data_IF_420583296840
#
_entry.id   IF_420583296840
#
_cell.length_a   1.000
_cell.length_b   1.000
_cell.length_c   1.000
_cell.angle_alpha   90.00
_cell.angle_beta   90.00
_cell.angle_gamma   90.00
#
_symmetry.space_group_name_H-M   'P 1'
#
loop_
_entity.id
_entity.type
_entity.pdbx_description
1 polymer ?
#
# COMPACT_ATOMS: atom_id res chain seq x y z
N UNK A 1 -29.73 -57.13 -16.53
CA UNK A 1 -29.55 -58.79 -17.11
C UNK A 1 -28.78 -58.28 -18.61
N UNK A 2 -27.77 -58.90 -18.98
CA UNK A 2 -26.85 -58.88 -20.56
C UNK A 2 -26.06 -57.92 -20.45
N UNK A 3 -24.61 -57.84 -20.43
CA UNK A 3 -23.78 -58.59 -20.97
C UNK A 3 -23.76 -58.43 -22.49
N UNK A 4 -22.87 -57.92 -23.90
CA UNK A 4 -21.46 -58.23 -23.94
C UNK A 4 -21.43 -57.25 -25.13
N UNK A 5 -19.76 -56.57 -25.31
CA UNK A 5 -18.96 -57.39 -26.27
C UNK A 5 -17.64 -55.77 -25.89
N UNK A 6 -16.72 -56.42 -25.42
CA UNK A 6 -15.30 -56.83 -25.97
C UNK A 6 -14.74 -56.12 -27.10
N UNK A 7 -13.26 -55.65 -26.89
CA UNK A 7 -12.03 -55.23 -27.70
C UNK A 7 -11.17 -54.08 -27.05
N UNK A 8 -10.03 -54.84 -26.41
CA UNK A 8 -8.83 -55.29 -26.83
C UNK A 8 -8.36 -54.25 -27.60
N UNK A 9 -7.22 -53.74 -26.48
CA UNK A 9 -5.80 -53.05 -27.08
C UNK A 9 -5.12 -53.43 -28.56
N UNK A 10 -3.75 -53.18 -28.67
CA UNK A 10 -2.71 -52.48 -28.44
C UNK A 10 -1.92 -51.36 -30.04
N UNK A 11 -1.08 -50.75 -29.35
CA UNK A 11 0.27 -50.85 -30.22
C UNK A 11 0.77 -50.13 -31.13
N UNK A 12 2.31 -49.39 -31.33
CA UNK A 12 2.98 -49.01 -32.11
C UNK A 12 2.76 -47.15 -32.13
N UNK A 13 4.18 -46.81 -31.97
CA UNK A 13 5.32 -46.25 -32.25
C UNK A 13 5.30 -45.36 -33.36
N UNK A 14 6.05 -44.34 -33.61
CA UNK A 14 7.23 -43.97 -34.27
C UNK A 14 8.01 -43.11 -33.65
N UNK A 15 9.17 -43.21 -33.22
CA UNK A 15 10.78 -42.97 -32.71
C UNK A 15 11.44 -42.64 -34.55
N UNK A 16 11.69 -41.13 -34.60
CA UNK A 16 13.14 -41.04 -35.89
C UNK A 16 13.69 -40.20 -34.72
N UNK A 17 14.44 -40.24 -34.04
CA UNK A 17 16.36 -40.45 -34.10
C UNK A 17 17.16 -39.05 -33.78
N UNK A 18 17.71 -39.08 -33.22
CA UNK A 18 18.77 -37.81 -33.08
C UNK A 18 20.07 -37.80 -33.93
N UNK A 19 21.02 -36.84 -34.41
CA UNK A 19 22.37 -37.26 -33.27
C UNK A 19 22.38 -36.05 -32.24
N UNK A 20 22.97 -36.62 -31.10
CA UNK A 20 24.06 -35.56 -30.26
C UNK A 20 24.96 -35.75 -30.78
N UNK A 21 26.37 -34.67 -30.35
CA UNK A 21 27.58 -34.28 -29.71
C UNK A 21 27.65 -33.72 -28.82
N UNK A 22 27.60 -34.02 -27.52
CA UNK A 22 29.12 -33.22 -26.67
C UNK A 22 29.50 -32.25 -26.84
N UNK A 23 30.46 -32.10 -25.05
CA UNK A 23 30.86 -32.23 -23.91
C UNK A 23 30.54 -30.62 -23.40
N UNK A 24 29.83 -30.76 -22.29
CA UNK A 24 30.24 -30.60 -20.84
C UNK A 24 31.29 -29.85 -20.43
N UNK A 25 30.56 -28.82 -19.68
CA UNK A 25 31.60 -27.95 -18.42
C UNK A 25 30.57 -27.62 -17.24
N UNK A 26 30.75 -28.27 -16.52
CA UNK A 26 29.65 -27.36 -14.63
C UNK A 26 30.77 -26.09 -14.40
N UNK A 27 30.74 -24.88 -14.59
CA UNK A 27 31.72 -23.86 -13.50
C UNK A 27 29.65 -23.18 -13.04
N UNK A 28 30.04 -22.25 -11.69
CA UNK A 28 29.57 -21.54 -11.33
C UNK A 28 29.69 -19.98 -11.61
N UNK A 29 28.04 -19.52 -11.66
CA UNK A 29 28.35 -18.04 -11.52
C UNK A 29 27.73 -17.41 -10.88
N UNK A 30 28.28 -17.36 -9.58
CA UNK A 30 28.33 -16.19 -8.45
C UNK A 30 28.94 -15.07 -9.02
N UNK A 31 28.45 -14.28 -8.72
CA UNK A 31 29.69 -12.87 -9.07
C UNK A 31 29.70 -12.46 -10.46
N UNK A 32 28.67 -11.56 -10.51
CA UNK A 32 29.10 -10.11 -11.73
C UNK A 32 27.78 -9.30 -11.92
N UNK A 33 28.22 -8.69 -10.33
CA UNK A 33 27.72 -6.70 -10.45
C UNK A 33 28.37 -5.83 -9.43
N UNK A 34 29.96 -6.02 -10.46
CA UNK A 34 30.79 -5.16 -10.06
C UNK A 34 31.21 -4.75 -11.22
N UNK A 35 32.14 -3.12 -11.65
CA UNK A 35 31.77 -2.54 -13.15
C UNK A 35 31.29 -2.06 -14.01
N UNK A 36 31.21 -1.12 -14.18
CA UNK A 36 30.25 -0.42 -15.34
C UNK A 36 30.87 1.72 -14.89
N UNK A 37 32.04 1.51 -14.95
CA UNK A 37 32.79 2.93 -15.34
C UNK A 37 33.81 2.99 -16.33
N UNK A 38 33.98 3.79 -17.33
CA UNK A 38 35.01 4.76 -17.94
C UNK A 38 35.71 3.27 -19.09
N UNK A 39 35.35 3.68 -20.22
CA UNK A 39 36.42 4.66 -20.68
C UNK A 39 35.86 4.14 -22.48
N UNK A 40 35.78 5.58 -22.91
CA UNK A 40 35.53 5.47 -24.16
C UNK A 40 36.33 6.98 -25.02
N UNK A 41 37.75 6.54 -25.28
CA UNK A 41 38.39 7.56 -26.19
C UNK A 41 39.34 6.75 -26.74
N UNK A 42 39.05 7.84 -28.27
CA UNK A 42 39.35 7.67 -29.69
C UNK A 42 38.76 7.75 -30.74
N UNK A 43 38.21 9.18 -31.81
CA UNK A 43 39.05 9.46 -32.37
C UNK A 43 38.73 10.94 -32.65
N UNK A 44 39.80 11.75 -33.36
CA UNK A 44 39.89 12.65 -34.53
C UNK A 44 40.32 14.35 -33.71
N UNK A 45 41.53 15.05 -33.58
CA UNK A 45 42.50 14.97 -34.05
C UNK A 45 42.80 16.66 -35.02
N UNK A 46 43.45 16.99 -34.42
CA UNK A 46 44.17 18.51 -34.19
C UNK A 46 45.39 18.84 -33.49
N UNK A 47 46.24 19.07 -33.84
CA UNK A 47 47.29 20.19 -33.85
C UNK A 47 47.47 21.05 -32.44
N UNK A 48 48.75 20.77 -31.44
CA UNK A 48 49.77 21.34 -30.91
C UNK A 48 49.48 22.75 -31.19
N UNK A 49 49.43 23.66 -30.32
CA UNK A 49 50.27 24.76 -29.47
C UNK A 49 49.84 25.47 -28.49
N UNK A 50 50.90 25.75 -27.40
CA UNK A 50 50.82 26.67 -26.40
C UNK A 50 50.04 27.70 -26.03
N UNK A 51 50.26 27.65 -24.66
CA UNK A 51 50.56 28.84 -24.09
C UNK A 51 49.04 29.82 -23.26
N UNK A 52 49.67 29.93 -21.55
CA UNK A 52 49.35 31.18 -20.97
C UNK A 52 47.90 31.10 -19.98
N UNK A 53 47.95 30.80 -18.59
CA UNK A 53 47.36 31.80 -18.12
C UNK A 53 47.13 32.53 -18.48
N UNK A 54 45.70 33.11 -18.02
CA UNK A 54 45.22 34.48 -17.54
C UNK A 54 44.21 34.17 -16.38
N UNK A 55 44.34 35.29 -15.81
CA UNK A 55 43.27 35.13 -14.50
C UNK A 55 42.24 36.52 -13.97
N UNK A 56 41.39 36.24 -13.62
CA UNK A 56 40.60 37.30 -12.46
C UNK A 56 38.95 36.98 -13.64
N UNK A 57 37.72 36.89 -12.65
CA UNK A 57 37.71 37.70 -11.66
C UNK A 57 35.96 36.82 -11.30
N UNK A 58 35.81 36.34 -9.49
CA UNK A 58 34.73 36.63 -9.04
C UNK A 58 33.79 36.16 -9.34
N UNK A 59 33.00 35.64 -9.14
CA UNK A 59 31.36 35.62 -8.41
C UNK A 59 31.39 34.22 -7.44
N UNK A 60 31.63 34.92 -5.68
CA UNK A 60 31.08 34.36 -4.89
C UNK A 60 29.50 34.53 -4.99
N UNK A 61 29.20 33.34 -4.61
CA UNK A 61 27.29 33.16 -4.38
C UNK A 61 27.92 32.36 -2.98
N UNK A 62 27.74 33.15 -2.22
CA UNK A 62 27.48 32.87 -0.58
C UNK A 62 26.03 31.78 0.22
N UNK A 63 27.28 30.65 0.46
CA UNK A 63 26.22 29.55 0.95
C UNK A 63 25.78 29.85 2.47
N UNK A 64 24.76 30.24 2.21
CA UNK A 64 23.68 30.97 3.69
C UNK A 64 23.07 29.56 3.90
N UNK A 65 23.39 29.48 4.96
CA UNK A 65 22.80 28.01 5.92
C UNK A 65 21.16 28.79 5.90
N UNK A 66 20.43 27.94 5.57
CA UNK A 66 18.57 27.88 5.60
C UNK A 66 18.31 27.59 6.88
N UNK A 67 17.86 28.09 7.79
CA UNK A 67 17.75 27.82 9.36
C UNK A 67 16.72 26.52 9.58
N UNK A 68 16.57 25.74 10.38
CA UNK A 68 15.52 25.13 11.07
C UNK A 68 14.25 25.78 11.02
N UNK A 69 13.55 24.82 9.69
CA UNK A 69 11.73 25.01 9.79
C UNK A 69 11.42 23.99 11.40
N UNK A 70 11.31 24.71 12.38
CA UNK A 70 10.33 24.38 13.39
C UNK A 70 8.76 24.56 12.66
N UNK A 71 8.48 23.20 12.05
CA UNK A 71 7.53 22.83 11.56
C UNK A 71 6.24 22.50 12.24
N UNK A 72 5.96 23.85 13.00
CA UNK A 72 4.61 24.08 14.03
C UNK A 72 3.68 23.23 13.18
N UNK A 73 3.01 22.07 13.22
CA UNK A 73 1.76 21.93 13.12
C UNK A 73 1.24 22.59 13.61
N UNK A 74 0.21 23.58 12.11
CA UNK A 74 -0.60 24.03 11.96
C UNK A 74 -1.78 22.96 12.60
N UNK A 75 -2.27 23.84 14.28
CA UNK A 75 -3.96 22.13 14.18
C UNK A 75 -4.65 22.87 13.55
N UNK A 76 -4.68 22.26 12.32
CA UNK A 76 -5.87 22.54 11.58
C UNK A 76 -7.48 22.75 12.29
N UNK A 77 -8.61 23.75 11.88
CA UNK A 77 -9.71 23.83 12.55
C UNK A 77 -10.45 23.02 12.10
N UNK A 78 -10.96 21.97 12.57
CA UNK A 78 -11.96 21.06 12.12
C UNK A 78 -13.19 22.17 11.57
N UNK A 79 -13.57 21.56 9.90
CA UNK A 79 -14.70 21.71 10.13
C UNK A 79 -15.69 21.36 9.56
N UNK A 80 -16.14 19.93 10.62
CA UNK A 80 -16.97 19.14 11.02
C UNK A 80 -17.02 18.93 12.53
N UNK A 81 -18.46 18.77 12.59
CA UNK A 81 -18.72 18.54 13.95
C UNK A 81 -19.44 17.20 14.58
N UNK A 82 -19.54 16.03 13.39
CA UNK A 82 -20.06 14.88 13.00
C UNK A 82 -19.62 14.41 11.78
N UNK A 83 -19.25 13.09 12.19
CA UNK A 83 -19.11 11.97 10.33
C UNK A 83 -19.88 10.79 10.60
N UNK A 84 -20.28 10.48 9.05
CA UNK A 84 -20.11 9.20 8.90
C UNK A 84 -19.90 8.00 8.53
N UNK A 85 -20.43 6.94 8.86
CA UNK A 85 -19.55 5.76 8.34
C UNK A 85 -20.00 5.59 6.62
N UNK A 86 -19.47 5.27 5.71
CA UNK A 86 -19.30 4.90 4.32
C UNK A 86 -19.42 3.43 4.01
N UNK A 87 -19.99 3.21 3.12
CA UNK A 87 -20.55 1.48 3.34
C UNK A 87 -19.67 0.50 2.85
N UNK A 88 -18.17 1.24 2.18
CA UNK A 88 -16.89 0.33 1.96
C UNK A 88 -16.33 0.29 3.11
N UNK A 89 -16.72 0.94 4.30
CA UNK A 89 -16.13 0.61 5.65
C UNK A 89 -17.53 -0.39 6.08
N UNK A 90 -18.18 -0.88 6.05
CA UNK A 90 -19.10 -1.77 6.66
C UNK A 90 -18.13 -3.27 7.11
N UNK A 91 -18.14 -4.09 5.20
CA UNK A 91 -17.40 -5.27 5.55
C UNK A 91 -16.28 -5.27 7.01
N UNK A 92 -15.75 -4.19 7.75
CA UNK A 92 -14.62 -4.15 8.57
C UNK A 92 -15.74 -4.85 10.06
N UNK A 93 -16.78 -4.46 10.07
CA UNK A 93 -17.50 -4.74 11.10
C UNK A 93 -17.94 -6.62 11.09
N UNK A 94 -17.91 -7.21 9.80
CA UNK A 94 -18.40 -8.59 9.39
C UNK A 94 -17.25 -9.34 9.88
N UNK A 95 -17.50 -10.24 10.82
CA UNK A 95 -16.36 -11.62 10.61
C UNK A 95 -15.87 -12.05 10.31
N UNK A 96 -16.52 -12.53 8.73
CA UNK A 96 -16.96 -13.56 7.85
C UNK A 96 -16.13 -12.77 7.02
N UNK A 97 -15.99 -11.22 6.87
CA UNK A 97 -15.03 -10.82 6.01
C UNK A 97 -13.76 -10.55 5.69
N UNK A 98 -12.85 -11.54 5.28
CA UNK A 98 -11.47 -11.81 5.77
C UNK A 98 -10.60 -10.97 4.64
N UNK A 99 -10.60 -10.08 3.94
CA UNK A 99 -10.45 -9.70 3.48
C UNK A 99 -9.50 -7.82 4.07
N UNK A 100 -10.00 -7.82 5.22
CA UNK A 100 -10.30 -6.80 5.46
C UNK A 100 -9.57 -6.42 7.11
N UNK A 101 -9.40 -5.79 8.04
CA UNK A 101 -9.51 -5.85 9.31
C UNK A 101 -10.58 -5.72 10.40
N UNK A 102 -10.89 -6.19 10.81
CA UNK A 102 -11.47 -6.77 12.15
C UNK A 102 -11.93 -5.91 12.79
N UNK A 103 -13.51 -4.94 12.95
CA UNK A 103 -13.30 -4.47 14.03
C UNK A 103 -14.76 -4.78 14.97
N UNK A 104 -13.81 -5.28 16.12
CA UNK A 104 -15.03 -6.36 16.92
C UNK A 104 -16.07 -5.40 17.86
N UNK A 105 -17.07 -4.62 17.09
CA UNK A 105 -17.55 -3.59 17.58
C UNK A 105 -19.30 -3.19 16.67
N UNK A 106 -20.31 -3.13 17.66
CA UNK A 106 -21.82 -2.87 16.43
C UNK A 106 -21.48 -1.73 15.86
N UNK A 107 -21.47 -1.71 14.52
CA UNK A 107 -21.10 -0.53 13.26
C UNK A 107 -21.87 0.83 14.16
N UNK A 108 -23.01 0.70 14.00
CA UNK A 108 -24.43 1.73 14.54
C UNK A 108 -22.95 2.48 15.93
N UNK A 109 -23.14 1.63 17.51
CA UNK A 109 -22.64 2.14 18.14
C UNK A 109 -21.05 2.59 18.18
N UNK A 110 -20.40 2.13 17.01
CA UNK A 110 -19.16 2.87 16.67
C UNK A 110 -19.41 3.95 16.19
N UNK A 111 -20.08 4.19 15.39
CA UNK A 111 -20.62 5.52 14.69
C UNK A 111 -20.99 6.64 15.89
N UNK A 112 -21.74 6.10 17.12
CA UNK A 112 -21.91 6.54 18.17
C UNK A 112 -20.80 7.20 18.52
N UNK A 113 -19.97 6.91 19.49
CA UNK A 113 -19.39 6.55 19.65
C UNK A 113 -17.90 7.31 19.42
N UNK A 114 -17.65 7.71 18.49
CA UNK A 114 -16.63 8.18 17.42
C UNK A 114 -17.48 9.53 17.38
N UNK A 115 -18.78 9.74 17.25
CA UNK A 115 -19.36 11.16 17.26
C UNK A 115 -19.50 11.55 18.93
N UNK A 116 -19.36 10.49 19.77
CA UNK A 116 -19.09 11.46 21.07
C UNK A 116 -17.83 11.52 21.16
N UNK A 117 -16.97 11.00 20.64
CA UNK A 117 -15.32 11.69 21.04
C UNK A 117 -15.11 12.71 20.66
N UNK A 118 -15.55 13.27 19.21
CA UNK A 118 -15.50 14.17 18.42
C UNK A 118 -16.16 15.36 19.49
N UNK A 119 -17.55 15.73 19.81
CA UNK A 119 -18.12 16.23 20.33
C UNK A 119 -17.44 16.53 22.11
N UNK A 120 -16.23 16.05 22.47
CA UNK A 120 -15.90 16.15 23.73
C UNK A 120 -14.41 16.15 23.38
N UNK A 121 -14.20 16.05 22.05
CA UNK A 121 -12.55 17.17 21.50
C UNK A 121 -11.39 16.10 21.87
N UNK A 122 -12.10 15.22 22.10
CA UNK A 122 -10.91 13.66 22.82
C UNK A 122 -10.55 13.27 21.61
N UNK A 123 -10.61 14.14 20.40
CA UNK A 123 -9.47 13.44 18.87
C UNK A 123 -8.39 13.97 18.25
N UNK A 124 -7.31 13.04 17.77
CA UNK A 124 -6.52 13.92 17.24
C UNK A 124 -7.18 14.07 15.51
N UNK A 125 -6.97 15.27 15.13
CA UNK A 125 -7.36 15.21 13.14
C UNK A 125 -6.00 15.79 12.61
N UNK A 126 -6.23 15.06 11.64
CA UNK A 126 -4.76 15.89 10.70
C UNK A 126 -4.99 15.10 9.54
N UNK A 127 -4.95 16.16 8.06
CA UNK A 127 -4.59 16.22 7.08
C UNK A 127 -4.17 14.99 6.54
N UNK A 128 -4.81 14.24 5.21
CA UNK A 128 -4.57 13.08 4.60
C UNK A 128 -3.62 13.46 3.88
N UNK A 129 -3.64 12.51 2.53
CA UNK A 129 -2.58 12.46 1.48
C UNK A 129 -2.94 13.57 0.20
N UNK A 130 -4.46 13.82 0.31
CA UNK A 130 -5.03 14.75 -0.48
C UNK A 130 -6.17 15.57 0.17
N UNK A 131 -6.86 16.65 -0.35
CA UNK A 131 -7.32 17.75 0.28
C UNK A 131 -8.56 17.05 0.93
N UNK A 132 -9.60 16.24 0.24
CA UNK A 132 -10.90 15.66 0.63
C UNK A 132 -10.44 14.19 1.79
N UNK A 133 -9.38 13.59 2.00
CA UNK A 133 -8.86 13.22 2.97
C UNK A 133 -8.44 13.39 4.37
N UNK A 134 -9.23 13.24 5.17
CA UNK A 134 -8.64 13.48 7.12
C UNK A 134 -8.56 12.00 7.42
N UNK A 135 -7.61 12.53 8.87
CA UNK A 135 -7.39 10.67 9.69
C UNK A 135 -7.84 11.95 10.92
N UNK A 136 -8.50 10.93 11.54
CA UNK A 136 -9.10 10.77 13.21
C UNK A 136 -8.48 9.62 13.78
N UNK A 137 -7.09 10.28 14.70
CA UNK A 137 -7.26 9.20 15.61
C UNK A 137 -7.71 9.24 16.94
N UNK A 138 -8.37 7.98 17.48
CA UNK A 138 -8.66 8.13 18.78
C UNK A 138 -8.26 6.68 19.44
N UNK A 139 -7.52 6.47 21.33
CA UNK A 139 -7.75 5.52 21.52
C UNK A 139 -8.22 4.24 21.11
N UNK A 140 -8.05 3.12 20.95
CA UNK A 140 -9.09 2.19 20.98
C UNK A 140 -9.88 1.56 21.68
N UNK A 141 -10.39 2.03 21.45
CA UNK A 141 -12.17 1.81 22.60
C UNK A 141 -12.88 0.64 21.96
N UNK A 142 -12.42 -0.42 21.21
CA UNK A 142 -12.61 -1.61 20.85
C UNK A 142 -11.79 -2.75 21.01
N UNK A 143 -12.22 -4.14 20.99
CA UNK A 143 -10.67 -4.89 20.52
C UNK A 143 -10.38 -5.29 19.46
N UNK A 144 -10.03 -4.19 18.59
CA UNK A 144 -9.50 -4.16 17.13
C UNK A 144 -7.78 -4.75 17.68
N UNK A 145 -7.34 -5.59 17.00
CA UNK A 145 -5.50 -5.96 17.05
C UNK A 145 -4.84 -5.47 15.80
N UNK A 146 -3.94 -5.50 16.36
CA UNK A 146 -2.71 -4.61 14.97
C UNK A 146 -3.03 -5.53 13.86
N UNK A 147 -2.65 -4.46 12.80
CA UNK A 147 -2.74 -5.41 11.41
C UNK A 147 -1.75 -4.83 10.70
N UNK A 148 -0.49 -4.75 11.32
CA UNK A 148 1.19 -5.19 10.98
C UNK A 148 2.02 -5.28 12.02
N UNK A 149 2.92 -5.85 11.47
CA UNK A 149 4.24 -6.23 11.95
C UNK A 149 5.26 -5.96 11.25
N UNK A 150 6.28 -5.77 11.74
CA UNK A 150 7.52 -5.88 11.74
C UNK A 150 8.34 -7.08 11.57
N UNK A 151 8.77 -7.77 9.94
CA UNK A 151 9.11 -8.63 9.29
C UNK A 151 10.94 -9.04 9.24
N UNK A 152 10.74 -10.20 10.76
CA UNK A 152 11.80 -10.29 11.46
C UNK A 152 12.04 -11.78 11.30
N UNK A 153 13.39 -12.99 11.57
CA UNK A 153 13.55 -13.98 11.32
C UNK A 153 12.56 -14.93 11.87
N UNK A 154 11.30 -14.46 12.62
CA UNK A 154 10.73 -15.56 13.28
C UNK A 154 9.52 -15.73 12.70
N UNK A 155 9.02 -14.20 11.25
CA UNK A 155 7.72 -14.38 10.96
C UNK A 155 8.09 -14.74 9.51
N UNK A 156 8.92 -14.34 8.85
CA UNK A 156 9.43 -14.19 7.71
C UNK A 156 8.91 -15.26 6.61
N UNK A 157 8.66 -16.80 7.03
CA UNK A 157 8.39 -18.04 5.77
C UNK A 157 6.72 -18.02 6.57
N UNK A 158 6.54 -17.27 7.23
CA UNK A 158 5.00 -17.50 7.43
C UNK A 158 4.67 -16.07 6.03
N UNK A 159 5.27 -15.78 5.38
CA UNK A 159 4.66 -14.33 4.46
C UNK A 159 4.14 -15.08 3.45
N UNK A 160 2.50 -15.01 3.07
CA UNK A 160 1.76 -15.72 2.20
C UNK A 160 1.86 -14.15 0.55
N UNK A 161 2.08 -14.49 0.15
CA UNK A 161 1.20 -13.82 -1.68
C UNK A 161 0.08 -14.84 -2.86
N UNK A 162 0.05 -13.70 -2.93
CA UNK A 162 -1.32 -13.79 -3.91
C UNK A 162 -2.05 -12.68 -4.35
N UNK A 163 -2.76 -12.57 -5.34
CA UNK A 163 -3.66 -11.68 -6.60
C UNK A 163 -4.84 -11.76 -5.64
N UNK A 164 -5.10 -10.66 -4.85
CA UNK A 164 -6.53 -10.40 -4.14
C UNK A 164 -7.12 -8.47 -4.53
N UNK A 165 -8.29 -8.88 -5.04
CA UNK A 165 -9.42 -7.94 -5.04
C UNK A 165 -10.03 -7.18 -3.78
N UNK A 166 -10.42 -6.60 -3.49
CA UNK A 166 -10.85 -5.43 -2.62
C UNK A 166 -12.09 -5.87 -2.98
N UNK A 167 -12.68 -5.99 -3.85
CA UNK A 167 -14.07 -5.32 -4.23
C UNK A 167 -13.60 -6.58 -5.33
N UNK A 168 -15.34 -7.10 -6.00
CA UNK A 168 -15.50 -7.69 -7.22
C UNK A 168 -15.14 -6.63 -8.52
N UNK A 169 -15.57 -5.37 -8.50
CA UNK A 169 -15.64 -4.92 -10.11
C UNK A 169 -13.85 -3.77 -9.83
N UNK A 170 -12.95 -4.81 -8.87
CA UNK A 170 -11.67 -4.12 -8.99
C UNK A 170 -10.49 -5.07 -9.36
N UNK A 171 -9.53 -4.71 -10.22
CA UNK A 171 -8.72 -5.58 -11.01
C UNK A 171 -7.56 -6.17 -9.59
N UNK A 172 -7.59 -7.44 -9.68
CA UNK A 172 -6.83 -8.14 -8.58
C UNK A 172 -5.40 -7.56 -8.27
N UNK A 173 -4.28 -7.86 -7.00
CA UNK A 173 -3.26 -7.01 -7.26
C UNK A 173 -2.69 -7.83 -6.25
N UNK A 174 -1.15 -7.68 -6.35
CA UNK A 174 -0.03 -8.50 -5.80
C UNK A 174 0.04 -8.19 -4.28
N UNK A 175 -0.31 -8.93 -3.53
CA UNK A 175 -0.13 -8.58 -2.05
C UNK A 175 0.83 -9.66 -1.17
N UNK A 176 1.14 -9.36 0.12
CA UNK A 176 1.03 -9.98 1.06
C UNK A 176 0.94 -9.94 2.17
N UNK A 177 1.15 -10.67 2.92
CA UNK A 177 0.38 -11.13 4.55
C UNK A 177 0.51 -11.94 5.26
N UNK A 178 1.00 -11.97 6.46
CA UNK A 178 0.89 -12.96 7.40
C UNK A 178 -0.40 -13.61 7.26
N UNK A 179 -0.79 -14.93 7.84
CA UNK A 179 -2.43 -15.21 8.10
C UNK A 179 -2.29 -14.96 9.57
N UNK A 180 -3.88 -14.53 10.10
CA UNK A 180 -3.86 -14.00 11.89
C UNK A 180 -3.75 -15.25 12.46
N UNK A 181 -4.54 -16.66 12.13
CA UNK A 181 -3.42 -17.53 12.48
C UNK A 181 -2.70 -17.74 12.98
N UNK A 182 -1.49 -17.13 12.44
CA UNK A 182 -0.32 -17.61 12.18
C UNK A 182 0.73 -17.07 12.98
N UNK A 183 -0.34 -15.66 13.69
CA UNK A 183 0.00 -15.51 14.58
C UNK A 183 0.18 -15.35 16.10
N UNK A 184 1.03 -15.68 16.60
CA UNK A 184 0.75 -16.10 18.11
C UNK A 184 0.31 -14.94 19.49
N UNK A 185 0.88 -13.96 19.35
CA UNK A 185 0.51 -13.19 19.97
C UNK A 185 0.25 -11.91 19.40
N UNK A 186 -1.35 -12.03 19.46
CA UNK A 186 -2.22 -10.73 18.31
C UNK A 186 -2.73 -9.72 19.34
N UNK A 187 -1.60 -8.52 19.72
CA UNK A 187 -1.83 -7.33 20.19
C UNK A 187 -3.13 -6.45 20.19
N UNK A 188 -4.19 -5.88 21.46
CA UNK A 188 -5.47 -4.84 21.05
C UNK A 188 -4.02 -3.50 20.65
N UNK A 189 -4.75 -3.40 19.66
CA UNK A 189 -3.83 -1.91 18.92
C UNK A 189 -4.47 -1.05 20.34
N UNK A 190 -3.13 0.63 20.01
CA UNK A 190 -3.77 1.37 21.22
C UNK A 190 -4.42 2.32 20.77
N UNK A 191 -4.10 2.24 19.05
CA UNK A 191 -5.24 3.79 18.74
C UNK A 191 -6.13 3.02 17.30
N UNK A 192 -6.87 3.92 16.75
CA UNK A 192 -7.96 3.45 15.93
C UNK A 192 -7.00 4.94 14.97
N UNK A 193 -6.53 4.69 13.84
CA UNK A 193 -6.62 5.57 12.69
C UNK A 193 -7.54 5.36 11.62
N UNK A 194 -9.12 6.60 12.31
CA UNK A 194 -10.02 6.27 11.12
C UNK A 194 -9.73 7.42 9.72
N UNK A 195 -9.83 6.92 8.80
CA UNK A 195 -9.90 7.58 7.24
C UNK A 195 -11.19 7.97 7.08
N UNK A 196 -10.99 9.23 6.86
CA UNK A 196 -12.19 9.99 6.30
C UNK A 196 -11.98 10.60 4.79
N UNK A 197 -13.13 10.38 3.91
CA UNK A 197 -13.18 11.31 2.62
C UNK A 197 -14.35 12.27 2.55
N UNK A 198 -14.08 13.43 2.13
CA UNK A 198 -15.49 14.43 1.86
C UNK A 198 -16.41 13.61 0.99
N UNK A 199 -17.67 13.46 1.52
CA UNK A 199 -18.47 13.59 0.42
C UNK A 199 -18.41 13.53 -1.03
N UNK A 200 -18.30 14.75 -1.33
CA UNK A 200 -17.87 14.84 -2.62
C UNK A 200 -17.28 13.92 -3.22
N UNK A 201 -15.78 13.41 -2.60
CA UNK A 201 -15.23 12.32 -3.38
C UNK A 201 -15.90 10.93 -3.22
N UNK A 202 -16.73 10.59 -2.37
CA UNK A 202 -17.20 9.39 -2.34
C UNK A 202 -18.29 9.52 -3.57
N UNK A 203 -19.07 10.76 -3.10
CA UNK A 203 -19.81 10.85 -4.40
C UNK A 203 -19.56 10.66 -6.14
N UNK A 204 -17.79 11.20 -6.31
CA UNK A 204 -17.46 11.07 -7.51
C UNK A 204 -16.95 9.49 -7.25
N UNK A 205 -16.28 9.03 -6.65
CA UNK A 205 -15.91 7.67 -6.68
C UNK A 205 -16.88 6.38 -7.02
N UNK A 206 -17.92 6.61 -6.63
CA UNK A 206 -19.45 6.06 -6.83
C UNK A 206 -19.83 6.25 -8.24
N UNK A 207 -19.91 7.17 -8.69
CA UNK A 207 -20.22 7.68 -9.89
C UNK A 207 -19.43 6.98 -11.03
N UNK A 208 -18.23 6.87 -10.91
CA UNK A 208 -16.72 6.19 -11.11
C UNK A 208 -16.93 4.85 -11.76
N UNK A 209 -16.85 4.16 -10.63
CA UNK A 209 -17.25 3.11 -10.36
C UNK A 209 -18.86 2.29 -10.75
N UNK A 210 -19.63 3.47 -10.80
CA UNK A 210 -20.95 3.18 -11.18
C UNK A 210 -21.90 2.26 -9.71
N UNK A 211 -21.14 2.45 -8.25
CA UNK A 211 -21.28 2.30 -7.52
C UNK A 211 -22.69 2.76 -7.09
N UNK A 212 -23.82 2.28 -7.15
CA UNK A 212 -25.22 2.78 -6.00
C UNK A 212 -25.04 2.97 -4.63
N UNK A 213 -24.74 3.64 -3.77
CA UNK A 213 -25.08 3.67 -2.31
C UNK A 213 -26.31 3.32 -2.12
N UNK A 214 -26.90 2.35 -0.67
CA UNK A 214 -27.70 2.36 -0.38
C UNK A 214 -28.65 3.45 0.25
N UNK A 215 -27.51 4.45 1.41
CA UNK A 215 -27.49 5.42 1.77
C UNK A 215 -26.48 6.59 1.81
N UNK A 216 -27.02 7.79 1.43
CA UNK A 216 -26.22 8.86 1.03
C UNK A 216 -26.08 9.46 2.33
N UNK A 217 -24.88 10.11 2.88
CA UNK A 217 -24.37 10.61 4.18
C UNK A 217 -25.05 11.88 3.53
N UNK A 218 -25.28 12.81 5.24
CA UNK A 218 -26.27 14.33 5.19
C UNK A 218 -24.59 14.69 5.90
N UNK A 219 -23.59 14.21 6.12
CA UNK A 219 -22.14 14.20 6.87
C UNK A 219 -21.20 15.32 5.40
N UNK A 220 -20.49 16.33 6.19
CA UNK A 220 -19.22 16.50 5.32
C UNK A 220 -18.37 15.60 4.87
N UNK A 221 -17.93 14.51 6.00
CA UNK A 221 -17.32 13.73 6.32
C UNK A 221 -17.34 12.35 6.08
N UNK A 222 -17.16 11.08 6.18
CA UNK A 222 -17.65 9.85 6.24
C UNK A 222 -16.37 8.84 6.33
N UNK A 223 -15.86 8.06 7.34
CA UNK A 223 -15.40 7.19 7.92
C UNK A 223 -15.41 6.23 6.37
N UNK A 224 -14.60 6.03 5.76
CA UNK A 224 -13.97 4.90 4.72
C UNK A 224 -13.02 3.79 5.35
N UNK A 225 -12.59 3.91 5.84
CA UNK A 225 -11.40 2.99 6.55
C UNK A 225 -11.12 3.16 8.08
N UNK A 226 -11.01 1.77 8.96
CA UNK A 226 -10.16 2.07 9.78
C UNK A 226 -9.43 0.76 10.18
N UNK A 227 -8.53 1.86 10.74
CA UNK A 227 -7.32 1.06 10.48
C UNK A 227 -6.39 0.77 12.26
N UNK A 228 -6.37 -0.03 12.93
CA UNK A 228 -6.31 -0.70 14.37
C UNK A 228 -4.49 -0.60 14.23
N UNK A 229 -3.80 0.47 14.73
CA UNK A 229 -2.48 0.34 14.92
C UNK A 229 -2.07 1.20 16.64
N UNK A 230 -0.79 0.85 17.03
CA UNK A 230 0.03 1.18 18.08
C UNK A 230 0.59 2.55 17.91
N UNK A 231 0.35 3.30 17.05
CA UNK A 231 1.08 4.34 16.40
C UNK A 231 0.14 5.65 16.47
N UNK A 232 -0.07 6.58 17.09
CA UNK A 232 -0.79 7.79 17.00
C UNK A 232 -1.01 8.87 15.47
N UNK A 233 -0.08 8.49 14.83
CA UNK A 233 0.00 9.06 13.02
C UNK A 233 0.00 8.52 12.17
N UNK A 234 -0.26 8.76 10.85
CA UNK A 234 -0.68 8.14 9.71
C UNK A 234 0.67 7.46 9.66
N UNK A 235 0.74 5.41 9.19
CA UNK A 235 1.07 4.64 8.41
C UNK A 235 1.29 4.98 7.20
N UNK A 236 2.08 5.32 6.33
CA UNK A 236 2.30 4.81 5.07
C UNK A 236 1.53 3.88 4.20
N UNK A 237 0.25 4.39 3.31
CA UNK A 237 -0.74 3.40 2.43
C UNK A 237 0.31 1.97 2.05
N UNK A 238 0.00 0.97 1.32
CA UNK A 238 0.81 0.25 1.04
C UNK A 238 1.01 0.45 -0.57
N UNK A 239 2.06 0.38 -1.03
CA UNK A 239 3.05 1.10 -2.72
C UNK A 239 1.40 0.29 -3.48
N UNK A 240 1.12 -0.47 -3.41
CA UNK A 240 -0.03 -0.86 -4.41
C UNK A 240 -1.45 -0.23 -4.39
N UNK A 241 -1.67 0.09 -3.41
CA UNK A 241 -2.65 1.45 -3.00
C UNK A 241 -2.25 2.82 -3.84
N UNK A 242 -1.05 3.18 -3.23
CA UNK A 242 -0.89 4.47 -4.13
C UNK A 242 -0.91 4.50 -5.36
N UNK A 243 -0.58 2.94 -6.17
CA UNK A 243 -0.50 3.06 -7.52
C UNK A 243 -1.94 2.92 -7.85
N UNK A 244 -2.75 2.10 -7.52
CA UNK A 244 -4.65 1.78 -7.84
C UNK A 244 -4.73 3.54 -7.87
N UNK A 245 -4.70 4.52 -7.09
CA UNK A 245 -4.89 5.41 -6.47
C UNK A 245 -4.81 6.68 -8.01
N UNK A 246 -4.31 6.02 -8.47
CA UNK A 246 -3.76 6.64 -10.05
C UNK A 246 -4.63 6.03 -11.18
N UNK A 247 -5.63 5.30 -10.25
CA UNK A 247 -6.59 4.62 -11.70
C UNK A 247 -8.13 4.60 -11.09
N UNK A 248 -8.85 5.74 -11.18
CA UNK A 248 -10.15 5.89 -10.57
C UNK A 248 -11.30 4.77 -11.21
N UNK A 249 -10.90 4.56 -12.14
CA UNK A 249 -11.79 3.19 -12.65
C UNK A 249 -11.68 2.04 -11.71
N UNK A 250 -10.61 1.97 -11.40
CA UNK A 250 -10.29 0.68 -10.95
C UNK A 250 -10.15 0.64 -9.14
N UNK A 251 -11.27 2.13 -8.53
CA UNK A 251 -11.24 1.95 -7.17
C UNK A 251 -10.34 2.79 -6.49
N UNK A 252 -9.92 3.55 -6.99
CA UNK A 252 -8.35 4.63 -6.58
C UNK A 252 -9.02 5.79 -6.69
N UNK A 253 -8.76 6.61 -5.91
CA UNK A 253 -9.20 8.17 -6.09
C UNK A 253 -8.84 8.95 -7.10
N UNK A 254 -8.18 8.80 -7.76
CA UNK A 254 -7.73 9.54 -9.11
C UNK A 254 -6.25 10.52 -8.82
N UNK A 255 -5.58 10.55 -7.94
CA UNK A 255 -4.89 11.34 -7.60
C UNK A 255 -3.18 10.59 -8.48
N UNK A 256 -2.82 11.77 -8.93
CA UNK A 256 -1.64 11.29 -9.47
C UNK A 256 -0.19 10.86 -8.46
N UNK A 257 0.37 9.68 -8.97
CA UNK A 257 1.21 9.47 -7.73
C UNK A 257 2.55 10.55 -7.40
N UNK A 258 2.95 11.09 -6.21
CA UNK A 258 3.81 11.21 -5.98
C UNK A 258 4.91 10.77 -5.23
N UNK A 259 5.85 10.66 -6.05
CA UNK A 259 7.48 9.87 -6.10
C UNK A 259 7.73 10.07 -4.71
N UNK A 260 8.29 10.62 -4.03
CA UNK A 260 8.93 10.51 -3.08
C UNK A 260 8.14 10.14 -1.85
N UNK A 261 6.52 10.32 -1.76
CA UNK A 261 5.18 9.19 -0.65
C UNK A 261 5.56 7.91 -0.62
N UNK A 262 5.83 7.41 -2.66
CA UNK A 262 5.70 6.22 -2.61
C UNK A 262 6.86 5.48 -2.42
N UNK A 263 8.18 6.24 -2.35
CA UNK A 263 9.56 5.77 -2.04
C UNK A 263 9.58 5.50 -0.30
N UNK A 264 8.52 6.48 0.23
CA UNK A 264 8.40 6.47 1.86
C UNK A 264 7.99 5.17 2.49
N UNK A 265 6.33 5.34 1.34
CA UNK A 265 5.78 3.98 1.60
C UNK A 265 6.51 2.42 1.56
N UNK A 266 7.58 2.40 0.20
CA UNK A 266 8.62 1.28 0.30
C UNK A 266 9.45 0.79 1.12
N UNK A 267 10.09 1.97 1.81
CA UNK A 267 10.71 2.05 2.75
C UNK A 267 10.32 1.37 4.01
N UNK A 268 8.89 2.07 4.52
CA UNK A 268 8.19 1.04 5.74
C UNK A 268 8.04 -0.21 5.22
N UNK A 269 7.18 -0.21 4.25
CA UNK A 269 6.65 -1.57 3.29
C UNK A 269 7.60 -2.64 3.62
N UNK A 270 8.92 -2.10 3.20
CA UNK A 270 9.85 -3.56 2.77
C UNK A 270 9.99 -4.11 4.20
N UNK A 271 10.22 -3.77 5.42
CA UNK A 271 10.32 -3.89 6.71
C UNK A 271 8.85 -4.57 7.38
N UNK A 272 7.76 -4.23 7.01
CA UNK A 272 5.93 -4.67 7.32
C UNK A 272 5.47 -5.77 6.52
N UNK A 273 4.91 -6.43 7.17
CA UNK A 273 3.58 -7.07 6.10
C UNK A 273 2.00 -7.36 7.12
N UNK A 274 1.28 -7.12 6.40
CA UNK A 274 0.43 -6.67 6.83
C UNK A 274 -0.60 -8.44 7.04
N UNK A 275 -1.27 -7.92 8.48
CA UNK A 275 -2.02 -9.42 9.49
C UNK A 275 -3.49 -9.35 8.33
N UNK A 276 -3.75 -10.83 7.84
CA UNK A 276 -4.80 -10.40 7.02
C UNK A 276 -6.10 -11.84 7.39
N UNK A 277 -6.86 -12.44 7.54
CA UNK A 277 -7.86 -13.22 8.15
C UNK A 277 -8.07 -14.31 7.22
N UNK A 278 -6.92 -14.20 5.78
CA UNK A 278 -7.59 -15.17 4.87
C UNK A 278 -7.11 -16.41 5.15
#
# INVERSE_FOLDING_TARGET
MHLTLLLILPLLLLLTSYPLTSRGERVALCERSKNYMNERLFQLGGTRKNLLFLHLKNSMYSFKEKGKVNKTLKKEKMNFCKVDLDEFCYKQFDRTKKSCSYIPYDKNDFILKVNELIKQKKIKVVPGYAEFCKHIFVENFTDATVETVEINNKNRDLIKTDYISRRDNELPVLIRWISKKDVKDLLKAKYLDLILYSREQIERENKETKTIPNKRSDCLYSIICIKPQNEDYELPMTPITMLRNTLISEGGSGINLNRDKYLESVKYWRHHVSIIDN
#
